data_IF_350598866882
#
_entry.id   IF_350598866882
#
_cell.length_a   1.000
_cell.length_b   1.000
_cell.length_c   1.000
_cell.angle_alpha   90.00
_cell.angle_beta   90.00
_cell.angle_gamma   90.00
#
_symmetry.space_group_name_H-M   'P 1'
#
loop_
_entity.id
_entity.type
_entity.pdbx_description
1 polymer ?
#
# COMPACT_ATOMS: atom_id res chain seq x y z
N UNK A 1 -59.81 -31.80 9.41
CA UNK A 1 -60.23 -30.91 10.66
C UNK A 1 -59.35 -30.06 11.29
N UNK A 2 -58.50 -29.53 12.02
CA UNK A 2 -57.78 -28.84 12.56
C UNK A 2 -58.21 -27.82 14.11
N UNK A 3 -58.21 -29.12 14.70
CA UNK A 3 -58.83 -28.56 16.15
C UNK A 3 -57.91 -27.34 16.62
N UNK A 4 -58.55 -25.81 16.64
CA UNK A 4 -58.36 -24.81 17.27
C UNK A 4 -58.55 -24.83 18.34
N UNK A 5 -57.31 -24.77 19.38
CA UNK A 5 -57.07 -24.44 21.00
C UNK A 5 -57.16 -23.52 21.29
N UNK A 6 -58.59 -23.18 21.65
CA UNK A 6 -58.92 -22.29 22.12
C UNK A 6 -57.89 -21.56 23.58
N UNK A 7 -57.03 -20.81 23.71
CA UNK A 7 -56.51 -20.33 24.58
C UNK A 7 -57.12 -19.58 25.70
N UNK A 8 -57.12 -19.78 26.76
CA UNK A 8 -58.41 -19.34 28.09
C UNK A 8 -57.51 -17.53 27.42
N UNK A 9 -58.56 -16.69 28.43
CA UNK A 9 -58.50 -15.24 28.49
C UNK A 9 -57.25 -14.85 29.31
N UNK A 10 -57.31 -15.93 30.55
CA UNK A 10 -56.20 -15.72 31.41
C UNK A 10 -54.75 -16.28 31.03
N UNK A 11 -54.81 -17.49 30.43
CA UNK A 11 -53.39 -17.72 30.43
C UNK A 11 -53.07 -16.41 29.06
N UNK A 12 -53.67 -16.39 28.24
CA UNK A 12 -53.24 -14.78 26.87
C UNK A 12 -52.80 -13.38 27.73
N UNK A 13 -53.37 -13.26 28.90
CA UNK A 13 -53.46 -12.20 29.61
C UNK A 13 -51.64 -12.84 30.53
N UNK A 14 -51.66 -13.50 30.71
CA UNK A 14 -50.29 -14.11 31.77
C UNK A 14 -48.90 -14.13 30.35
N UNK A 15 -49.49 -14.76 29.35
CA UNK A 15 -48.19 -14.29 28.48
C UNK A 15 -47.72 -13.14 27.77
N UNK A 16 -48.77 -12.25 27.80
CA UNK A 16 -48.88 -10.86 27.82
C UNK A 16 -48.12 -9.97 28.61
N UNK A 17 -48.01 -10.56 29.96
CA UNK A 17 -47.95 -9.88 30.71
C UNK A 17 -46.21 -10.49 31.17
N UNK A 18 -45.99 -11.66 30.70
CA UNK A 18 -44.18 -12.25 30.71
C UNK A 18 -43.91 -11.49 29.48
N UNK A 19 -44.42 -11.78 28.37
CA UNK A 19 -43.66 -10.79 27.11
C UNK A 19 -43.36 -9.49 27.22
N UNK A 20 -44.31 -8.44 27.99
CA UNK A 20 -44.03 -7.43 28.19
C UNK A 20 -43.26 -7.27 29.29
N UNK A 21 -42.87 -7.96 30.44
CA UNK A 21 -41.35 -8.01 31.30
C UNK A 21 -39.94 -8.26 30.41
N UNK A 22 -40.38 -9.35 29.52
CA UNK A 22 -38.90 -9.93 28.77
C UNK A 22 -38.82 -8.70 28.06
N UNK A 23 -39.32 -8.42 27.12
CA UNK A 23 -39.02 -6.80 26.46
C UNK A 23 -38.52 -5.55 27.24
N UNK A 24 -39.31 -5.41 28.40
CA UNK A 24 -39.17 -4.33 29.30
C UNK A 24 -37.66 -4.54 30.00
N UNK A 25 -37.40 -5.43 30.62
CA UNK A 25 -35.87 -5.88 30.85
C UNK A 25 -34.99 -5.69 30.31
N UNK A 26 -35.04 -6.27 28.48
CA UNK A 26 -34.10 -6.78 27.60
C UNK A 26 -33.56 -5.00 27.17
N UNK A 27 -35.04 -4.55 26.49
CA UNK A 27 -34.54 -2.88 26.20
C UNK A 27 -34.01 -2.12 27.32
N UNK A 28 -33.97 -2.33 28.60
CA UNK A 28 -33.53 -1.86 29.48
C UNK A 28 -31.74 -2.10 29.31
N UNK A 29 -31.71 -2.83 29.46
CA UNK A 29 -29.96 -3.91 29.68
C UNK A 29 -29.22 -3.12 28.15
N UNK A 30 -30.11 -3.32 26.92
CA UNK A 30 -29.30 -2.28 25.65
C UNK A 30 -29.59 -0.65 25.95
N UNK A 31 -30.35 -0.53 26.69
CA UNK A 31 -30.43 1.26 26.81
C UNK A 31 -29.30 1.84 28.06
N UNK A 32 -29.31 0.90 28.86
CA UNK A 32 -28.17 1.42 30.25
C UNK A 32 -26.54 0.62 29.04
N UNK A 33 -26.61 -0.24 28.42
CA UNK A 33 -25.43 -0.50 27.73
C UNK A 33 -24.86 0.52 27.09
N UNK A 34 -25.99 0.87 26.24
CA UNK A 34 -25.87 1.87 25.27
C UNK A 34 -25.54 3.30 25.60
N UNK A 35 -26.26 3.89 27.50
CA UNK A 35 -26.06 4.81 27.56
C UNK A 35 -24.70 4.90 28.63
N UNK A 36 -24.22 3.68 29.13
CA UNK A 36 -23.17 3.83 29.67
C UNK A 36 -21.63 4.00 28.77
N UNK A 37 -21.93 3.43 27.42
CA UNK A 37 -21.12 3.32 26.38
C UNK A 37 -20.94 5.04 26.18
N UNK A 38 -22.05 5.86 25.66
CA UNK A 38 -22.08 6.67 25.48
C UNK A 38 -21.74 7.57 26.38
N UNK A 39 -21.96 7.41 27.66
CA UNK A 39 -21.08 8.59 28.71
C UNK A 39 -19.56 8.22 29.16
N UNK A 40 -18.82 6.96 29.13
CA UNK A 40 -17.54 6.79 29.21
C UNK A 40 -17.18 7.29 27.92
N UNK A 41 -17.46 7.11 27.01
CA UNK A 41 -16.89 8.13 25.61
C UNK A 41 -16.58 9.36 25.73
N UNK A 42 -17.77 9.89 26.22
CA UNK A 42 -17.84 11.39 26.28
C UNK A 42 -16.59 12.23 27.09
N UNK A 43 -16.99 10.90 28.58
CA UNK A 43 -16.01 11.42 29.90
C UNK A 43 -14.46 11.28 29.32
N UNK A 44 -14.05 10.18 28.29
CA UNK A 44 -12.46 9.83 28.04
C UNK A 44 -12.24 11.24 26.90
N UNK A 45 -13.51 11.59 26.10
CA UNK A 45 -12.82 12.65 24.83
C UNK A 45 -13.04 14.17 26.15
N UNK A 46 -13.67 14.18 27.07
CA UNK A 46 -13.50 15.21 27.98
C UNK A 46 -12.03 15.61 28.74
N UNK A 47 -11.64 14.31 29.15
CA UNK A 47 -10.31 14.44 29.56
C UNK A 47 -8.78 14.38 28.59
N UNK A 48 -9.42 14.34 27.37
CA UNK A 48 -8.22 14.27 26.39
C UNK A 48 -8.06 15.87 26.20
N UNK A 49 -9.11 16.40 25.97
CA UNK A 49 -9.35 18.26 25.46
C UNK A 49 -9.50 18.93 27.04
N UNK A 50 -9.32 18.26 28.42
CA UNK A 50 -8.75 19.71 29.03
C UNK A 50 -7.36 18.94 29.27
N UNK A 51 -6.59 17.87 28.78
CA UNK A 51 -5.07 17.54 29.03
C UNK A 51 -4.70 18.58 28.06
N UNK A 52 -5.62 18.28 26.53
CA UNK A 52 -4.08 19.36 25.67
C UNK A 52 -4.84 21.04 26.11
N UNK A 53 -6.05 21.21 26.55
CA UNK A 53 -6.18 22.79 27.18
C UNK A 53 -5.34 23.14 27.77
N UNK A 54 -5.01 22.32 28.88
CA UNK A 54 -3.88 22.83 30.30
C UNK A 54 -2.23 23.14 29.42
N UNK A 55 -2.48 22.04 28.39
CA UNK A 55 -0.95 21.80 28.23
C UNK A 55 -0.79 23.67 27.05
N UNK A 56 -1.71 23.73 26.31
CA UNK A 56 -2.28 24.74 25.09
C UNK A 56 -1.98 26.23 25.84
N UNK A 57 -2.31 26.60 27.38
CA UNK A 57 -2.82 27.27 28.34
C UNK A 57 -1.22 27.58 28.60
N UNK A 58 -0.33 26.16 29.19
CA UNK A 58 1.03 26.55 29.56
C UNK A 58 1.54 27.31 28.84
N UNK A 59 1.76 26.18 27.79
CA UNK A 59 3.04 26.61 26.62
C UNK A 59 2.68 28.18 25.81
N UNK A 60 1.44 28.49 26.03
CA UNK A 60 1.18 29.93 24.92
C UNK A 60 1.38 30.80 26.36
N UNK A 61 1.40 30.58 27.48
CA UNK A 61 1.75 32.08 28.34
C UNK A 61 3.35 31.88 28.67
N UNK A 62 4.40 31.37 28.11
CA UNK A 62 5.03 30.75 28.84
C UNK A 62 6.51 30.83 27.94
N UNK A 63 5.88 30.18 26.22
CA UNK A 63 6.71 29.90 25.72
C UNK A 63 7.46 31.30 25.18
N UNK A 64 8.83 31.05 24.84
CA UNK A 64 9.60 32.47 24.33
C UNK A 64 9.61 32.39 23.01
N UNK A 65 9.82 31.26 22.13
CA UNK A 65 9.94 31.31 20.85
C UNK A 65 8.29 31.22 20.17
N UNK A 66 8.11 31.29 18.99
CA UNK A 66 6.77 31.57 18.21
C UNK A 66 6.30 30.57 17.79
N UNK A 67 5.55 30.20 18.38
CA UNK A 67 4.42 28.53 17.68
C UNK A 67 4.11 28.76 16.68
N UNK A 68 4.65 27.98 15.81
CA UNK A 68 4.11 27.41 14.05
C UNK A 68 2.48 26.40 14.50
N UNK A 69 1.64 26.93 13.89
CA UNK A 69 0.43 27.03 14.47
C UNK A 69 0.16 24.89 13.41
N UNK A 70 0.07 25.63 12.52
CA UNK A 70 0.26 24.69 11.41
C UNK A 70 1.02 23.40 11.29
N UNK A 71 2.10 23.64 11.97
CA UNK A 71 3.17 22.59 12.68
C UNK A 71 2.69 21.56 13.81
N UNK A 72 2.14 22.51 14.81
CA UNK A 72 1.86 22.15 16.10
C UNK A 72 0.19 21.24 15.66
N UNK A 73 -0.19 21.52 15.10
CA UNK A 73 -1.52 20.79 14.70
C UNK A 73 -1.39 19.24 13.85
N UNK A 74 -0.40 19.18 12.89
CA UNK A 74 -0.33 18.07 12.15
C UNK A 74 0.47 17.29 12.79
N UNK A 75 1.21 17.94 14.16
CA UNK A 75 2.10 17.10 15.41
C UNK A 75 1.06 16.24 16.18
N UNK A 76 0.44 17.11 16.56
CA UNK A 76 -0.98 16.73 17.64
C UNK A 76 -2.09 15.67 16.94
N UNK A 77 -2.14 15.76 14.97
CA UNK A 77 -2.93 15.03 14.81
C UNK A 77 -2.50 13.21 14.55
N UNK A 78 -0.51 13.65 13.97
CA UNK A 78 0.14 12.17 14.39
C UNK A 78 0.25 11.84 15.54
N UNK A 79 0.27 12.28 16.55
CA UNK A 79 0.39 12.09 17.81
C UNK A 79 -0.40 10.99 18.21
N UNK A 80 -2.15 11.92 17.82
CA UNK A 80 -3.57 11.57 17.93
C UNK A 80 -2.82 9.62 17.34
N UNK A 81 -3.08 9.39 15.86
CA UNK A 81 -2.95 8.49 15.27
C UNK A 81 -1.84 7.15 15.78
N UNK A 82 -0.35 7.91 16.09
CA UNK A 82 -0.09 7.29 17.16
C UNK A 82 -0.03 6.41 18.24
N UNK A 83 -0.84 6.97 19.11
CA UNK A 83 -1.52 6.77 19.80
C UNK A 83 -2.72 5.29 19.94
N UNK A 84 -3.26 5.39 18.92
CA UNK A 84 -4.44 4.15 19.03
C UNK A 84 -3.95 3.01 18.70
N UNK A 85 -2.37 2.72 18.60
CA UNK A 85 -1.65 1.27 18.55
C UNK A 85 -1.91 0.68 17.62
N UNK A 86 -2.28 0.97 16.35
CA UNK A 86 -2.73 0.23 15.29
C UNK A 86 -1.25 0.83 14.16
N UNK A 87 -0.33 0.01 14.30
CA UNK A 87 0.86 -0.22 13.15
C UNK A 87 0.39 0.26 12.11
N UNK A 88 -0.46 0.44 11.68
CA UNK A 88 -0.90 0.55 10.56
C UNK A 88 -1.42 2.32 9.67
N UNK A 89 -2.03 2.57 10.75
CA UNK A 89 -2.65 3.58 11.43
C UNK A 89 -1.41 5.22 11.02
N UNK A 90 -2.22 5.95 9.75
CA UNK A 90 -1.09 7.08 9.49
C UNK A 90 -1.83 8.29 9.39
N UNK A 91 -1.67 9.38 9.73
CA UNK A 91 -2.00 11.11 9.59
C UNK A 91 -0.74 11.46 8.73
N UNK A 92 -1.46 11.91 7.40
CA UNK A 92 -0.62 12.53 6.30
C UNK A 92 -0.88 13.89 6.44
N UNK A 93 0.31 14.84 6.47
CA UNK A 93 -0.17 16.23 6.17
C UNK A 93 -0.99 16.57 4.73
N UNK A 94 -1.34 17.57 4.43
CA UNK A 94 -2.29 18.11 3.19
C UNK A 94 -0.72 18.11 2.24
N UNK A 95 0.03 18.16 2.29
CA UNK A 95 1.19 18.09 1.32
C UNK A 95 1.70 16.42 1.28
N UNK A 96 2.23 15.32 2.26
CA UNK A 96 1.97 14.40 1.73
C UNK A 96 0.58 13.34 1.59
N UNK A 97 -0.27 13.98 1.77
CA UNK A 97 -1.41 13.33 0.67
C UNK A 97 -1.50 13.27 0.23
N UNK A 98 -0.96 14.57 -0.79
CA UNK A 98 -1.03 15.14 -2.40
C UNK A 98 -0.13 14.51 -3.12
N UNK A 99 1.55 14.33 -2.09
CA UNK A 99 2.10 13.67 -2.66
C UNK A 99 2.17 11.86 -3.26
N UNK A 100 1.06 11.43 -1.92
CA UNK A 100 0.39 9.87 -2.26
C UNK A 100 -0.28 10.12 -3.35
N UNK A 101 -1.36 11.02 -3.70
CA UNK A 101 -2.20 11.09 -4.62
C UNK A 101 -0.98 10.87 -5.78
N UNK A 102 -0.50 11.69 -5.89
CA UNK A 102 0.36 11.59 -7.44
C UNK A 102 1.36 9.73 -7.53
N UNK A 103 1.49 9.15 -6.74
CA UNK A 103 2.06 8.28 -6.82
C UNK A 103 1.44 7.10 -6.96
N UNK A 104 -0.41 7.27 -5.98
CA UNK A 104 -0.87 6.05 -6.41
C UNK A 104 -1.12 6.32 -8.32
N UNK A 105 -1.04 7.34 -9.03
CA UNK A 105 -1.26 7.63 -10.38
C UNK A 105 -0.39 7.31 -11.19
N UNK A 106 1.15 6.58 -10.46
CA UNK A 106 1.99 6.42 -11.06
C UNK A 106 3.30 8.45 -11.27
N UNK A 107 2.64 9.10 -10.75
CA UNK A 107 3.05 10.11 -10.81
C UNK A 107 4.33 10.35 -9.84
N UNK A 108 5.63 10.82 -10.50
CA UNK A 108 6.77 11.35 -9.24
C UNK A 108 7.05 12.19 -9.79
N UNK A 109 7.76 13.12 -9.10
CA UNK A 109 8.59 14.69 -9.05
C UNK A 109 9.55 14.26 -8.85
N UNK A 110 10.61 15.21 -9.73
CA UNK A 110 12.03 14.49 -10.24
C UNK A 110 12.71 14.95 -11.35
N UNK A 111 13.84 14.47 -11.36
CA UNK A 111 14.89 14.37 -12.70
C UNK A 111 14.54 13.83 -13.54
N UNK A 112 13.51 12.58 -13.50
CA UNK A 112 13.08 11.80 -14.30
C UNK A 112 13.90 10.50 -14.90
N UNK A 113 14.82 9.95 -14.14
CA UNK A 113 15.91 8.38 -13.98
C UNK A 113 15.22 7.56 -13.10
N UNK A 114 16.09 6.47 -13.45
CA UNK A 114 15.88 5.20 -12.38
C UNK A 114 17.03 4.72 -12.27
N UNK A 115 18.02 4.80 -10.52
CA UNK A 115 19.29 4.45 -10.87
C UNK A 115 19.12 3.15 -9.61
N UNK A 116 20.34 2.87 -10.08
CA UNK A 116 20.69 1.66 -9.09
C UNK A 116 22.22 2.07 -8.22
N UNK A 117 22.49 1.23 -7.19
CA UNK A 117 23.94 1.88 -6.54
C UNK A 117 24.89 0.76 -7.48
N UNK A 118 25.80 1.12 -7.89
CA UNK A 118 26.89 0.64 -9.11
C UNK A 118 27.99 -0.20 -8.18
N UNK A 119 27.68 -1.55 -7.50
CA UNK A 119 28.66 -2.48 -6.63
C UNK A 119 30.06 -2.30 -7.19
N UNK A 120 30.73 -1.72 -8.58
CA UNK A 120 31.80 -2.14 -8.61
C UNK A 120 32.35 -0.57 -8.32
N UNK A 121 31.60 0.61 -8.64
CA UNK A 121 31.87 2.01 -8.62
C UNK A 121 31.34 2.59 -7.51
N UNK A 122 30.35 1.94 -6.95
CA UNK A 122 29.55 3.24 -5.76
C UNK A 122 29.08 3.81 -5.79
N UNK A 123 29.01 4.33 -7.13
CA UNK A 123 28.18 5.69 -7.71
C UNK A 123 26.59 4.84 -8.34
N UNK A 124 25.81 5.88 -8.14
CA UNK A 124 24.36 6.19 -8.90
C UNK A 124 24.22 5.30 -10.62
N UNK A 125 24.47 4.30 -10.66
CA UNK A 125 23.87 4.30 -12.37
C UNK A 125 22.89 4.30 -12.98
N UNK A 126 22.26 5.00 -13.56
CA UNK A 126 21.54 5.35 -14.58
C UNK A 126 21.27 3.70 -15.36
N UNK A 127 19.98 3.33 -14.86
CA UNK A 127 19.12 1.84 -16.01
C UNK A 127 18.01 2.20 -16.73
N UNK A 128 17.44 3.85 -16.34
CA UNK A 128 16.49 3.99 -16.62
C UNK A 128 16.26 5.77 -16.98
N UNK A 129 15.60 6.18 -18.02
CA UNK A 129 15.72 7.58 -18.58
C UNK A 129 14.23 7.33 -18.71
N UNK A 130 13.57 8.30 -17.82
CA UNK A 130 11.93 8.40 -18.18
C UNK A 130 11.78 9.33 -19.82
N UNK A 131 10.94 9.11 -20.79
CA UNK A 131 10.54 9.65 -21.84
C UNK A 131 9.66 11.17 -21.09
N UNK A 132 10.37 12.31 -22.18
CA UNK A 132 9.91 13.41 -21.83
C UNK A 132 9.62 14.37 -20.39
N UNK A 133 11.04 13.86 -19.64
CA UNK A 133 11.46 14.26 -18.75
C UNK A 133 12.61 15.56 -18.56
N UNK A 134 12.84 16.04 -17.51
CA UNK A 134 14.32 16.87 -17.31
C UNK A 134 15.81 16.16 -17.83
N UNK A 135 15.77 14.91 -17.52
CA UNK A 135 16.83 14.03 -17.72
C UNK A 135 17.03 13.77 -19.04
N UNK A 136 15.54 13.57 -19.60
CA UNK A 136 15.98 13.50 -21.61
C UNK A 136 16.18 14.81 -21.89
N UNK A 137 15.89 16.16 -21.42
CA UNK A 137 16.42 17.29 -22.30
C UNK A 137 17.50 17.24 -21.94
N UNK A 138 18.51 17.23 -20.50
CA UNK A 138 19.49 17.51 -20.80
C UNK A 138 20.47 16.55 -21.27
N UNK A 139 20.24 15.05 -22.32
CA UNK A 139 20.80 14.18 -22.05
C UNK A 139 21.45 13.19 -21.50
N UNK A 140 20.96 12.69 -19.99
CA UNK A 140 21.03 11.52 -19.62
C UNK A 140 21.05 10.72 -20.40
N UNK A 141 21.84 9.50 -20.13
CA UNK A 141 21.63 8.34 -21.02
C UNK A 141 21.56 7.28 -20.08
N UNK A 142 21.05 5.93 -20.03
CA UNK A 142 21.19 4.69 -19.36
C UNK A 142 22.80 3.82 -19.57
N UNK A 143 22.81 3.81 -18.38
CA UNK A 143 24.73 3.14 -18.19
C UNK A 143 25.90 4.46 -17.81
N UNK A 144 25.20 5.22 -17.85
CA UNK A 144 25.77 6.54 -16.96
C UNK A 144 26.13 6.84 -16.02
N UNK A 145 26.77 8.07 -15.10
CA UNK A 145 27.09 7.47 -13.42
C UNK A 145 26.37 8.87 -12.98
N UNK A 146 25.28 9.15 -12.27
CA UNK A 146 25.63 10.16 -11.26
C UNK A 146 26.17 10.25 -10.30
N UNK A 147 27.19 10.71 -10.02
CA UNK A 147 28.60 10.85 -8.94
C UNK A 147 28.42 11.38 -8.30
N UNK A 148 27.50 12.97 -8.05
CA UNK A 148 27.24 13.66 -6.88
C UNK A 148 25.60 14.11 -7.34
N UNK A 149 25.19 14.65 -6.07
CA UNK A 149 23.73 14.88 -5.70
C UNK A 149 23.71 16.31 -5.27
N UNK A 150 23.90 17.46 -5.76
CA UNK A 150 23.97 18.59 -4.78
C UNK A 150 25.82 18.43 -4.32
N UNK A 151 26.11 18.86 -3.26
CA UNK A 151 27.31 18.84 -3.01
C UNK A 151 27.88 17.46 -2.37
N UNK A 152 26.84 16.39 -2.78
CA UNK A 152 26.95 15.22 -2.04
C UNK A 152 26.91 13.95 -3.43
N UNK A 153 28.55 13.09 -3.08
CA UNK A 153 28.92 12.13 -3.49
C UNK A 153 27.74 11.33 -2.98
N UNK A 154 27.31 10.46 -4.76
CA UNK A 154 26.60 9.60 -4.71
C UNK A 154 27.12 8.04 -3.76
N UNK A 155 28.58 7.87 -3.61
CA UNK A 155 29.23 6.96 -2.96
C UNK A 155 28.82 7.14 -1.43
N UNK A 156 28.51 8.01 -1.07
CA UNK A 156 28.06 8.22 0.44
C UNK A 156 26.99 7.83 1.27
N UNK A 157 25.87 7.96 -0.15
CA UNK A 157 24.69 7.25 0.54
C UNK A 157 24.70 6.14 0.43
N UNK A 158 23.70 5.73 1.96
CA UNK A 158 23.76 4.10 1.77
C UNK A 158 23.60 3.06 1.33
N UNK A 159 22.34 3.45 0.11
CA UNK A 159 21.46 2.80 -1.15
C UNK A 159 20.95 3.31 -1.72
N UNK A 160 20.11 2.69 -2.79
CA UNK A 160 19.84 2.73 -4.16
C UNK A 160 18.52 3.68 -3.78
N UNK A 161 17.91 3.48 -2.28
CA UNK A 161 16.70 4.29 -2.10
C UNK A 161 17.11 5.61 -1.85
N UNK A 162 18.21 5.71 -1.33
CA UNK A 162 18.91 7.30 -0.59
C UNK A 162 19.16 7.75 -1.51
N UNK A 163 19.49 7.55 -3.16
CA UNK A 163 20.54 7.63 -4.46
C UNK A 163 18.95 8.35 -4.73
N UNK A 164 17.84 7.48 -4.80
CA UNK A 164 16.66 7.54 -5.58
C UNK A 164 16.06 8.94 -5.24
N UNK A 165 15.63 8.79 -4.12
CA UNK A 165 14.95 9.88 -2.74
C UNK A 165 15.94 11.41 -3.14
N UNK A 166 17.38 11.46 -3.42
CA UNK A 166 17.69 12.62 -3.62
C UNK A 166 17.77 13.03 -4.66
N UNK A 167 16.94 12.55 -5.65
CA UNK A 167 17.17 12.73 -7.18
C UNK A 167 15.22 13.22 -7.54
N UNK A 168 14.44 13.06 -6.35
CA UNK A 168 13.04 13.61 -5.82
C UNK A 168 13.31 14.66 -5.17
N UNK A 169 12.23 16.13 -5.89
CA UNK A 169 12.35 17.23 -5.44
C UNK A 169 10.52 17.98 -5.33
N UNK A 170 10.38 18.93 -4.93
CA UNK A 170 9.27 19.95 -5.61
C UNK A 170 9.59 20.34 -6.74
N UNK A 171 8.08 20.33 -7.57
CA UNK A 171 8.01 20.74 -8.44
C UNK A 171 8.57 22.03 -8.99
N UNK A 172 9.37 22.26 -9.94
CA UNK A 172 9.95 23.61 -10.10
C UNK A 172 11.58 23.81 -9.50
N UNK A 173 11.50 23.01 -8.28
CA UNK A 173 12.71 23.35 -7.87
C UNK A 173 13.86 22.80 -8.56
N UNK A 174 15.18 23.21 -7.76
CA UNK A 174 16.60 23.26 -8.73
C UNK A 174 17.43 21.60 -8.17
N UNK A 175 17.92 21.08 -8.87
CA UNK A 175 19.16 20.13 -8.48
C UNK A 175 20.14 20.09 -9.19
N UNK A 176 22.01 20.24 -8.35
CA UNK A 176 22.66 20.17 -9.21
C UNK A 176 23.38 18.62 -9.14
N UNK A 177 23.73 17.96 -10.72
CA UNK A 177 24.07 16.60 -10.87
C UNK A 177 25.64 16.80 -11.51
N UNK A 178 26.23 16.49 -10.83
CA UNK A 178 27.56 15.74 -11.67
C UNK A 178 27.35 14.24 -12.09
N UNK A 179 27.32 14.28 -13.51
CA UNK A 179 27.88 12.89 -14.15
C UNK A 179 28.64 12.51 -15.07
N UNK A 180 28.59 11.21 -15.50
CA UNK A 180 29.90 10.48 -16.05
C UNK A 180 29.03 10.25 -17.00
N UNK A 181 29.64 10.19 -17.93
CA UNK A 181 28.85 9.87 -19.57
C UNK A 181 29.00 8.14 -19.86
N UNK A 182 28.41 6.98 -20.58
CA UNK A 182 28.64 5.90 -20.60
C UNK A 182 30.29 5.97 -20.90
N UNK A 183 30.76 6.78 -21.99
CA UNK A 183 32.16 7.08 -22.16
C UNK A 183 32.68 7.79 -21.21
N UNK A 184 32.81 7.70 -20.00
CA UNK A 184 32.97 8.14 -19.26
C UNK A 184 33.69 9.36 -19.14
N UNK A 185 33.03 10.59 -19.82
CA UNK A 185 33.30 12.14 -19.78
C UNK A 185 32.38 13.03 -18.81
N UNK A 186 33.06 13.56 -18.06
CA UNK A 186 32.26 14.35 -16.70
C UNK A 186 31.52 15.67 -17.31
N UNK A 187 30.07 15.57 -16.86
CA UNK A 187 29.57 16.45 -17.54
C UNK A 187 28.39 16.91 -15.59
N UNK A 188 27.97 18.43 -15.48
CA UNK A 188 27.43 18.34 -14.50
C UNK A 188 26.05 19.69 -15.35
N UNK A 189 25.44 19.09 -14.50
CA UNK A 189 23.71 20.03 -15.06
C UNK A 189 23.11 20.58 -13.56
N UNK A 190 22.42 21.64 -13.68
CA UNK A 190 21.11 22.41 -12.74
C UNK A 190 20.06 21.88 -13.41
N UNK A 191 19.25 21.08 -12.57
CA UNK A 191 18.29 20.38 -13.53
C UNK A 191 16.93 20.81 -12.65
N UNK A 192 16.00 21.24 -13.40
CA UNK A 192 14.40 21.50 -12.63
C UNK A 192 13.97 20.00 -12.44
N UNK A 193 13.18 19.53 -11.24
CA UNK A 193 12.34 18.63 -11.05
C UNK A 193 11.21 18.92 -11.77
N UNK A 194 10.47 17.62 -12.55
CA UNK A 194 9.20 18.15 -12.95
C UNK A 194 8.18 16.73 -12.76
N UNK A 195 6.94 17.11 -13.05
CA UNK A 195 6.01 16.01 -12.48
C UNK A 195 6.24 15.14 -14.26
N UNK A 196 6.52 13.84 -13.95
CA UNK A 196 6.65 12.70 -15.05
C UNK A 196 6.00 11.36 -14.53
N UNK A 197 5.71 10.10 -15.69
CA UNK A 197 4.84 9.45 -15.05
C UNK A 197 5.96 7.93 -15.30
N UNK A 198 5.68 7.06 -13.94
CA UNK A 198 6.81 5.91 -14.23
C UNK A 198 5.23 4.94 -14.38
N UNK A 199 5.45 3.98 -15.06
CA UNK A 199 5.27 2.85 -15.14
C UNK A 199 5.29 1.96 -14.24
N UNK A 200 4.25 0.92 -13.43
CA UNK A 200 3.90 -0.01 -12.55
C UNK A 200 4.84 -0.83 -12.71
N UNK A 201 5.51 -1.29 -14.05
CA UNK A 201 5.80 -2.44 -14.51
C UNK A 201 7.02 -1.98 -15.26
N UNK A 202 8.40 -2.56 -14.78
CA UNK A 202 9.30 -1.62 -15.11
C UNK A 202 10.32 -2.48 -16.34
N UNK A 203 9.75 -3.79 -16.00
CA UNK A 203 10.46 -5.01 -16.99
C UNK A 203 9.24 -6.07 -17.77
N UNK A 204 10.09 -6.07 -18.79
CA UNK A 204 8.79 -6.84 -19.52
C UNK A 204 9.54 -7.70 -20.88
N UNK A 205 10.19 -9.07 -20.19
CA UNK A 205 11.08 -9.75 -21.00
C UNK A 205 10.56 -11.28 -21.66
N UNK A 206 10.57 -11.97 -22.75
CA UNK A 206 10.73 -13.03 -23.35
C UNK A 206 12.12 -13.22 -23.12
N UNK A 207 12.39 -14.14 -22.46
CA UNK A 207 13.90 -15.36 -22.10
C UNK A 207 14.20 -16.10 -23.29
N UNK A 208 15.18 -16.71 -23.83
CA UNK A 208 15.15 -17.51 -24.70
C UNK A 208 14.89 -18.53 -24.22
N UNK A 209 14.34 -18.92 -23.46
CA UNK A 209 14.15 -20.37 -23.10
C UNK A 209 12.86 -20.61 -22.93
N UNK A 210 11.92 -19.56 -23.51
CA UNK A 210 10.04 -18.73 -23.82
C UNK A 210 9.78 -18.66 -22.38
N UNK A 211 10.63 -18.23 -21.08
CA UNK A 211 9.82 -18.02 -20.17
C UNK A 211 9.75 -16.38 -20.07
N UNK A 212 8.30 -16.08 -20.22
CA UNK A 212 8.24 -14.62 -19.91
C UNK A 212 8.15 -13.91 -18.98
N UNK A 213 8.81 -13.14 -18.07
CA UNK A 213 9.52 -12.17 -17.30
C UNK A 213 9.04 -10.77 -17.40
N UNK A 214 7.93 -10.65 -16.09
CA UNK A 214 7.32 -9.15 -15.82
C UNK A 214 7.38 -8.84 -14.17
N UNK A 215 8.29 -7.39 -14.36
CA UNK A 215 8.55 -7.33 -12.77
C UNK A 215 7.07 -6.04 -12.54
N UNK A 216 6.65 -6.33 -11.50
CA UNK A 216 5.76 -5.43 -11.11
C UNK A 216 6.71 -4.42 -9.98
N UNK A 217 6.35 -3.36 -10.40
CA UNK A 217 7.20 -2.41 -9.04
C UNK A 217 6.62 -1.94 -7.80
N UNK A 218 4.99 -1.78 -8.41
CA UNK A 218 4.08 -1.28 -7.40
C UNK A 218 2.45 -1.48 -8.33
N UNK A 219 1.80 -1.24 -7.25
CA UNK A 219 0.14 -1.80 -7.61
C UNK A 219 -0.56 -0.25 -7.95
N UNK A 220 -0.58 0.57 -9.06
CA UNK A 220 -1.48 2.07 -8.63
C UNK A 220 -1.98 1.60 -9.61
N UNK A 221 -2.94 2.59 -9.78
CA UNK A 221 -4.29 2.38 -10.58
C UNK A 221 -4.38 2.28 -12.89
N UNK A 222 -2.78 2.50 -13.01
CA UNK A 222 -2.68 2.23 -14.27
C UNK A 222 -2.41 0.57 -14.67
N UNK A 223 -1.94 -0.06 -12.92
CA UNK A 223 -1.92 -1.18 -13.05
C UNK A 223 -2.04 -2.90 -13.98
N UNK A 224 -3.08 -2.28 -13.75
CA UNK A 224 -4.46 -3.58 -14.35
C UNK A 224 -4.12 -3.57 -15.79
N UNK A 225 -3.98 -2.07 -16.55
CA UNK A 225 -4.02 -2.12 -18.08
C UNK A 225 -2.84 -2.87 -18.18
N UNK A 226 -1.63 -1.89 -17.31
CA UNK A 226 -0.14 -2.25 -17.93
C UNK A 226 -0.45 -3.86 -17.90
N UNK A 227 -0.75 -4.35 -16.59
CA UNK A 227 -0.36 -6.21 -16.43
C UNK A 227 -0.84 -6.51 -18.00
N UNK A 228 -2.46 -6.29 -18.21
CA UNK A 228 -2.93 -6.93 -19.20
C UNK A 228 -1.97 -6.76 -20.81
N UNK A 229 -1.61 -5.60 -21.01
CA UNK A 229 -1.12 -5.45 -22.36
C UNK A 229 0.57 -6.33 -21.79
N UNK A 230 1.14 -5.82 -20.94
CA UNK A 230 2.44 -6.71 -20.82
C UNK A 230 2.16 -8.76 -20.71
N UNK A 231 1.41 -9.03 -20.26
CA UNK A 231 0.94 -10.66 -20.56
C UNK A 231 0.70 -10.55 -21.83
N UNK A 232 -0.35 -9.83 -22.16
CA UNK A 232 -0.47 -10.52 -23.77
C UNK A 232 0.55 -10.10 -24.69
N UNK A 233 1.08 -9.21 -24.50
CA UNK A 233 2.87 -9.17 -25.35
C UNK A 233 3.46 -10.34 -25.26
N UNK A 234 3.34 -10.80 -23.87
CA UNK A 234 4.76 -11.78 -24.11
C UNK A 234 3.83 -13.51 -24.56
N UNK A 235 2.42 -13.04 -24.08
CA UNK A 235 1.72 -14.72 -24.67
C UNK A 235 1.88 -14.57 -26.25
N UNK A 236 1.47 -13.81 -27.01
CA UNK A 236 1.51 -13.34 -28.40
C UNK A 236 3.15 -13.57 -28.75
N UNK A 237 4.45 -13.07 -27.96
CA UNK A 237 6.02 -13.88 -28.53
C UNK A 237 6.02 -15.11 -28.42
N UNK A 238 4.90 -15.87 -27.55
CA UNK A 238 5.32 -17.19 -27.75
C UNK A 238 5.88 -17.83 -26.25
N UNK A 239 6.10 -16.88 -25.12
CA UNK A 239 5.80 -17.47 -23.86
C UNK A 239 4.93 -18.43 -23.35
N UNK A 240 5.60 -19.64 -22.74
CA UNK A 240 5.11 -20.78 -21.99
C UNK A 240 5.20 -21.00 -21.11
N UNK A 241 5.80 -19.73 -20.43
CA UNK A 241 5.20 -19.81 -18.57
C UNK A 241 6.00 -18.10 -18.57
N UNK A 242 5.41 -17.48 -16.93
CA UNK A 242 5.40 -16.31 -16.76
C UNK A 242 6.22 -16.44 -15.43
N UNK A 243 7.01 -15.27 -15.19
CA UNK A 243 7.39 -15.11 -13.59
C UNK A 243 7.25 -13.10 -13.43
N UNK A 244 6.43 -13.53 -12.59
CA UNK A 244 6.17 -11.96 -11.88
C UNK A 244 6.94 -11.69 -10.40
N UNK A 245 7.81 -10.90 -10.61
CA UNK A 245 8.53 -10.23 -9.96
C UNK A 245 7.81 -9.55 -8.89
N UNK A 246 7.34 -9.49 -7.81
CA UNK A 246 7.04 -8.61 -6.94
C UNK A 246 7.76 -8.55 -5.49
N UNK A 247 9.26 -8.82 -5.69
CA UNK A 247 10.20 -7.88 -5.04
C UNK A 247 10.33 -7.24 -4.94
N UNK A 248 10.40 -6.20 -3.41
CA UNK A 248 10.37 -4.83 -2.94
C UNK A 248 8.67 -4.17 -3.16
N UNK A 249 8.06 -4.34 -3.89
CA UNK A 249 6.24 -4.39 -3.68
C UNK A 249 5.43 -4.00 -3.05
N UNK A 250 5.28 -3.21 -2.46
CA UNK A 250 4.23 -2.83 -1.28
C UNK A 250 3.09 -3.13 -1.25
N UNK A 251 2.36 -3.34 -2.09
CA UNK A 251 1.23 -3.37 -2.56
C UNK A 251 0.07 -2.32 -2.46
N UNK A 252 0.33 -1.65 -2.36
CA UNK A 252 -0.72 -0.15 -2.03
C UNK A 252 -2.08 -0.03 -2.48
N UNK A 253 -2.19 0.09 -3.50
CA UNK A 253 -3.22 -0.03 -4.06
C UNK A 253 -3.95 -2.03 -4.76
N UNK A 254 -4.87 -2.29 -3.48
CA UNK A 254 -5.79 -3.52 -3.06
C UNK A 254 -5.88 -3.61 -4.51
N UNK A 255 -7.08 -2.50 -4.93
CA UNK A 255 -7.79 -2.82 -5.80
C UNK A 255 -7.36 -3.47 -7.45
N UNK A 256 -5.88 -2.27 -7.69
CA UNK A 256 -5.42 -2.92 -9.09
C UNK A 256 -4.78 -4.13 -8.71
N UNK A 257 -3.76 -4.54 -7.68
CA UNK A 257 -4.10 -5.99 -7.32
C UNK A 257 -4.76 -7.05 -7.73
N UNK A 258 -6.14 -6.85 -6.57
CA UNK A 258 -7.25 -7.63 -7.54
C UNK A 258 -7.70 -8.11 -8.76
N UNK A 259 -7.25 -6.64 -9.52
CA UNK A 259 -8.48 -6.72 -11.18
C UNK A 259 -6.67 -7.99 -11.99
N UNK A 260 -5.53 -7.58 -11.67
CA UNK A 260 -4.28 -7.98 -12.04
C UNK A 260 -4.61 -9.30 -11.77
N UNK A 261 -5.07 -9.91 -10.47
CA UNK A 261 -5.00 -11.33 -10.17
C UNK A 261 -6.37 -12.12 -10.88
N UNK A 262 -7.06 -11.08 -10.86
CA UNK A 262 -8.26 -11.65 -11.92
C UNK A 262 -8.01 -11.95 -12.78
N UNK A 263 -7.10 -11.83 -13.59
CA UNK A 263 -6.59 -11.74 -15.10
C UNK A 263 -5.96 -13.57 -14.98
N UNK A 264 -5.19 -13.26 -14.06
CA UNK A 264 -4.23 -14.72 -13.75
C UNK A 264 -5.21 -16.17 -13.23
N UNK A 265 -6.22 -15.94 -12.71
CA UNK A 265 -7.07 -17.29 -11.87
C UNK A 265 -8.18 -17.42 -12.35
N UNK A 266 -8.65 -18.73 -12.37
CA UNK A 266 -10.01 -19.73 -12.57
C UNK A 266 -11.11 -18.78 -12.34
N UNK A 267 -12.42 -18.59 -12.79
CA UNK A 267 -13.39 -18.61 -12.22
C UNK A 267 -13.74 -18.91 -10.64
N UNK A 268 -13.96 -17.68 -9.79
CA UNK A 268 -13.74 -18.06 -8.56
C UNK A 268 -13.99 -16.88 -7.30
N UNK A 269 -13.36 -17.42 -5.63
CA UNK A 269 -13.80 -15.89 -5.03
C UNK A 269 -12.04 -15.89 -4.92
N UNK A 270 -11.64 -14.78 -5.18
CA UNK A 270 -9.90 -14.34 -5.23
C UNK A 270 -10.09 -13.84 -3.81
N UNK A 271 -10.66 -13.31 -2.98
CA UNK A 271 -10.56 -12.67 -1.23
C UNK A 271 -11.63 -11.96 -0.81
N UNK A 272 -11.97 -12.14 0.08
CA UNK A 272 -12.66 -11.64 0.93
C UNK A 272 -11.71 -10.71 2.12
N UNK A 273 -12.62 -9.67 2.99
CA UNK A 273 -12.65 -8.87 4.17
C UNK A 273 -13.02 -9.14 5.51
N UNK A 274 -12.81 -9.29 6.33
CA UNK A 274 -13.71 -9.21 7.47
C UNK A 274 -13.49 -7.80 8.29
N UNK A 275 -14.59 -7.38 8.60
CA UNK A 275 -14.17 -6.33 9.89
C UNK A 275 -14.74 -6.60 11.08
N UNK A 276 -14.86 -5.44 12.10
CA UNK A 276 -14.45 -5.74 13.62
C UNK A 276 -15.25 -6.24 13.79
N UNK A 277 -16.30 -6.35 13.40
CA UNK A 277 -17.93 -6.70 13.68
C UNK A 277 -17.45 -8.83 13.57
N UNK A 278 -16.57 -8.84 12.94
CA UNK A 278 -17.20 -10.03 12.35
C UNK A 278 -17.38 -10.75 11.26
N UNK A 279 -18.22 -9.29 10.44
CA UNK A 279 -18.33 -9.65 9.23
C UNK A 279 -17.81 -9.57 8.06
N UNK A 280 -18.03 -10.93 6.85
CA UNK A 280 -16.99 -11.00 5.90
C UNK A 280 -17.53 -10.41 4.88
N UNK A 281 -16.69 -9.89 4.22
CA UNK A 281 -17.35 -9.68 2.67
C UNK A 281 -16.38 -9.92 1.54
N UNK A 282 -16.87 -10.79 0.49
CA UNK A 282 -16.45 -10.69 -0.77
C UNK A 282 -15.85 -9.32 -1.41
N UNK A 283 -14.78 -9.47 -1.65
CA UNK A 283 -13.73 -8.02 -2.57
C UNK A 283 -13.64 -8.30 -4.07
N UNK A 284 -13.69 -9.50 -4.43
CA UNK A 284 -13.26 -9.49 -5.75
C UNK A 284 -13.93 -10.72 -5.82
N UNK A 285 -14.67 -11.43 -6.57
CA UNK A 285 -14.83 -13.05 -7.87
C UNK A 285 -13.69 -12.87 -8.95
N UNK A 286 -13.82 -13.71 -9.44
CA UNK A 286 -12.78 -14.22 -10.81
C UNK A 286 -14.19 -14.70 -11.48
N UNK A 287 -13.98 -14.43 -12.97
CA UNK A 287 -14.37 -14.38 -13.83
C UNK A 287 -13.87 -16.09 -15.00
N UNK A 288 -14.49 -15.98 -16.00
CA UNK A 288 -13.37 -17.19 -16.96
C UNK A 288 -12.49 -17.05 -18.16
N UNK A 289 -12.09 -15.53 -17.79
CA UNK A 289 -10.80 -15.51 -18.31
C UNK A 289 -9.48 -15.47 -17.63
N UNK A 290 -8.72 -16.71 -17.81
CA UNK A 290 -7.64 -17.03 -16.54
C UNK A 290 -6.01 -17.24 -17.86
N UNK A 291 -5.42 -17.06 -17.23
CA UNK A 291 -4.16 -17.39 -17.90
C UNK A 291 -3.75 -18.64 -17.53
N UNK A 292 -3.85 -19.79 -18.33
CA UNK A 292 -3.20 -21.15 -17.94
C UNK A 292 -2.17 -21.73 -18.61
N UNK A 293 -0.92 -20.63 -18.53
CA UNK A 293 0.49 -21.34 -18.52
C UNK A 293 1.14 -21.09 -17.27
N UNK A 294 2.02 -21.84 -16.90
CA UNK A 294 2.50 -22.07 -15.61
C UNK A 294 3.11 -20.88 -14.86
N UNK A 295 3.14 -20.47 -13.92
CA UNK A 295 3.35 -19.03 -13.13
C UNK A 295 4.19 -19.30 -11.80
N UNK A 296 4.95 -18.28 -11.88
CA UNK A 296 5.75 -18.31 -10.85
C UNK A 296 5.86 -16.81 -10.15
N UNK A 297 5.89 -16.64 -8.87
CA UNK A 297 5.42 -15.41 -8.13
C UNK A 297 7.27 -15.20 -7.78
N UNK A 298 8.40 -13.84 -7.89
CA UNK A 298 8.76 -14.05 -6.72
C UNK A 298 8.68 -12.99 -5.49
N UNK A 299 8.96 -13.04 -4.52
CA UNK A 299 9.08 -12.20 -3.40
C UNK A 299 10.14 -12.13 -2.57
N UNK A 300 9.69 -11.20 -1.91
CA UNK A 300 10.77 -11.21 -0.18
C UNK A 300 10.21 -10.28 1.04
N UNK A 301 10.82 -10.21 1.74
CA UNK A 301 10.22 -9.11 2.86
C UNK A 301 9.67 -8.29 3.20
N UNK A 302 9.96 -7.51 1.77
CA UNK A 302 8.90 -6.22 1.48
C UNK A 302 7.80 -6.31 0.43
N UNK A 303 7.76 -7.38 0.24
CA UNK A 303 6.69 -7.87 -0.57
C UNK A 303 5.36 -7.55 0.13
N UNK A 304 4.49 -7.04 -0.15
CA UNK A 304 3.64 -6.23 0.94
C UNK A 304 2.19 -6.55 0.67
N UNK A 305 0.78 -6.90 1.49
CA UNK A 305 -0.63 -6.05 1.41
C UNK A 305 -0.95 -7.01 -0.17
N UNK A 306 -1.48 -5.80 -1.31
CA UNK A 306 -2.22 -6.13 -2.38
C UNK A 306 -1.12 -7.15 -3.31
N UNK A 307 0.49 -7.04 -3.04
CA UNK A 307 1.25 -8.04 -3.39
C UNK A 307 1.51 -9.61 -3.05
N UNK A 308 1.15 -9.74 -1.91
CA UNK A 308 0.80 -10.75 -0.59
C UNK A 308 -0.45 -11.58 -2.06
N UNK A 309 -1.73 -10.48 -1.19
CA UNK A 309 -2.65 -11.38 -2.11
C UNK A 309 -2.65 -12.13 -3.59
N UNK A 310 -1.73 -10.92 -4.49
CA UNK A 310 -1.57 -11.38 -5.65
C UNK A 310 -0.85 -12.79 -5.99
N UNK A 311 0.00 -12.85 -4.80
CA UNK A 311 0.91 -14.43 -5.01
C UNK A 311 0.46 -15.24 -4.61
N UNK A 312 -0.45 -15.16 -3.33
CA UNK A 312 -1.30 -16.06 -2.14
C UNK A 312 -2.30 -16.95 -3.47
N UNK A 313 -3.01 -15.99 -4.28
CA UNK A 313 -4.45 -15.99 -5.08
C UNK A 313 -3.38 -16.72 -6.10
N UNK A 314 -2.64 -16.45 -6.95
CA UNK A 314 -2.04 -17.32 -7.70
C UNK A 314 -1.59 -18.60 -7.39
N UNK A 315 -0.63 -18.52 -6.24
CA UNK A 315 -0.42 -20.39 -5.55
C UNK A 315 -1.71 -20.78 -5.42
N UNK A 316 -2.96 -20.46 -4.39
CA UNK A 316 -3.72 -21.03 -4.29
C UNK A 316 -4.68 -21.62 -5.51
N UNK A 317 -5.03 -20.88 -6.32
CA UNK A 317 -6.40 -21.04 -7.55
C UNK A 317 -5.70 -21.72 -9.13
N UNK A 318 -4.57 -21.07 -9.16
CA UNK A 318 -3.78 -21.53 -10.05
C UNK A 318 -2.63 -21.96 -10.17
N UNK A 319 -2.05 -22.57 -8.98
CA UNK A 319 -1.06 -23.61 -9.07
C UNK A 319 0.60 -22.89 -8.84
N UNK A 320 0.69 -21.63 -9.12
CA UNK A 320 1.78 -20.34 -9.17
C UNK A 320 2.57 -21.90 -8.27
N UNK A 321 4.26 -21.28 -8.39
CA UNK A 321 5.41 -21.16 -7.29
C UNK A 321 5.27 -19.90 -6.59
N UNK A 322 6.05 -20.06 -5.25
CA UNK A 322 6.06 -18.70 -4.54
C UNK A 322 7.56 -19.07 -4.71
N UNK A 323 8.48 -18.10 -5.16
CA UNK A 323 10.16 -18.41 -4.65
C UNK A 323 10.12 -17.07 -4.03
N UNK A 324 11.73 -17.11 -3.41
CA UNK A 324 11.98 -16.18 -2.37
C UNK A 324 12.18 -16.38 -1.08
N UNK A 325 11.73 -15.02 -0.25
CA UNK A 325 11.91 -14.91 1.47
C UNK A 325 10.72 -14.86 2.08
N UNK A 326 10.41 -14.93 3.21
CA UNK A 326 8.75 -15.24 3.62
C UNK A 326 8.71 -13.21 3.30
N UNK A 327 7.50 -13.11 3.05
CA UNK A 327 7.00 -11.68 2.43
C UNK A 327 6.92 -10.67 4.21
N UNK A 328 6.24 -9.79 3.72
CA UNK A 328 6.19 -8.71 5.43
C UNK A 328 4.81 -8.82 6.13
N UNK A 329 3.85 -9.79 5.66
CA UNK A 329 2.50 -10.27 6.67
C UNK A 329 1.63 -9.17 6.88
N UNK A 330 1.49 -7.88 5.87
CA UNK A 330 0.83 -7.27 5.96
C UNK A 330 -0.05 -7.24 5.85
N UNK A 331 -1.26 -8.41 5.98
CA UNK A 331 -2.64 -9.29 5.88
C UNK A 331 -4.36 -8.23 6.30
N UNK A 332 -3.92 -6.99 6.14
CA UNK A 332 -4.81 -5.89 7.27
C UNK A 332 -5.45 -5.22 5.78
N UNK A 333 -7.12 -4.80 5.80
CA UNK A 333 -7.33 -3.80 5.09
C UNK A 333 -7.04 -2.82 5.62
N UNK A 334 -6.92 -1.48 5.06
CA UNK A 334 -7.04 -0.01 5.19
C UNK A 334 -8.58 0.45 4.61
N UNK A 335 -8.76 1.45 5.23
CA UNK A 335 -9.79 2.40 4.98
C UNK A 335 -9.18 3.31 3.59
N UNK A 336 -10.05 3.83 3.10
CA UNK A 336 -9.56 4.64 1.96
C UNK A 336 -9.56 6.35 2.65
N UNK A 337 -8.84 6.98 2.45
CA UNK A 337 -8.11 8.21 3.16
C UNK A 337 -9.31 8.66 3.09
N UNK A 338 -9.19 9.10 4.88
CA UNK A 338 -10.55 10.33 5.00
C UNK A 338 -9.50 11.35 5.24
N UNK A 339 -10.34 12.44 3.98
CA UNK A 339 -9.58 13.99 4.10
C UNK A 339 -10.23 14.72 4.82
N UNK A 340 -9.65 14.86 6.18
CA UNK A 340 -9.89 16.50 6.30
C UNK A 340 -9.84 17.98 5.95
N UNK A 341 -10.63 18.71 6.59
CA UNK A 341 -10.84 20.30 6.13
C UNK A 341 -9.52 20.92 5.28
N UNK A 342 -8.52 20.65 6.26
CA UNK A 342 -6.63 21.55 5.57
C UNK A 342 -6.73 20.64 4.87
N UNK A 343 -7.05 19.79 4.51
CA UNK A 343 -6.18 18.82 3.02
C UNK A 343 -5.37 17.60 3.45
N UNK A 344 -5.38 17.49 4.83
CA UNK A 344 -4.60 16.55 5.10
C UNK A 344 -5.61 15.21 5.20
N UNK A 345 -5.04 13.94 5.15
CA UNK A 345 -5.36 12.75 5.77
C UNK A 345 -5.74 11.47 6.11
N UNK A 346 -6.11 11.04 7.28
CA UNK A 346 -6.38 9.56 7.95
C UNK A 346 -6.74 8.72 6.85
N UNK A 347 -5.74 7.46 7.53
CA UNK A 347 -6.00 6.10 7.31
C UNK A 347 -5.93 5.24 8.45
N UNK A 348 -6.72 4.12 8.28
CA UNK A 348 -7.05 3.24 9.39
C UNK A 348 -6.98 1.87 8.96
N UNK A 349 -6.59 0.69 9.98
CA UNK A 349 -7.19 -0.26 9.84
C UNK A 349 -8.51 -0.81 10.20
N UNK A 350 -9.06 -0.78 8.72
CA UNK A 350 -10.93 -1.47 9.00
C UNK A 350 -10.90 -2.86 8.97
N UNK A 351 -10.21 -3.57 8.76
CA UNK A 351 -10.32 -5.24 9.12
C UNK A 351 -9.19 -5.98 8.55
N UNK A 352 -9.41 -7.13 7.98
CA UNK A 352 -8.17 -8.39 7.80
C UNK A 352 -8.59 -8.63 6.54
N UNK A 353 -7.74 -8.90 5.86
CA UNK A 353 -7.91 -9.52 4.37
C UNK A 353 -7.58 -11.03 4.91
N UNK A 354 -8.49 -11.48 4.24
CA UNK A 354 -8.74 -13.15 3.89
C UNK A 354 -8.65 -14.22 2.38
N UNK A 355 -7.91 -14.83 2.53
CA UNK A 355 -7.93 -15.43 0.95
C UNK A 355 -9.23 -16.17 1.05
N UNK A 356 -8.92 -16.70 -0.54
CA UNK A 356 -10.26 -17.93 -1.00
C UNK A 356 -10.63 -19.13 -0.13
N UNK A 357 -9.60 -19.51 1.04
CA UNK A 357 -10.07 -20.11 1.83
C UNK A 357 -9.85 -19.99 3.32
N UNK A 358 -10.49 -18.10 3.31
CA UNK A 358 -10.82 -17.48 4.89
C UNK A 358 -9.84 -17.64 5.63
N UNK A 359 -8.51 -17.71 5.13
CA UNK A 359 -7.21 -17.24 5.56
C UNK A 359 -6.71 -16.23 5.68
N UNK A 360 -5.95 -15.73 7.03
CA UNK A 360 -5.57 -14.32 6.97
C UNK A 360 -3.80 -14.28 7.03
N UNK A 361 -2.93 -13.50 6.60
CA UNK A 361 -1.44 -13.81 6.68
C UNK A 361 -1.23 -12.50 7.34
N UNK A 362 -1.51 -12.02 7.87
CA UNK A 362 -0.87 -10.98 8.63
C UNK A 362 -0.08 -11.37 9.92
N UNK A 363 0.97 -10.21 10.09
CA UNK A 363 1.96 -10.36 11.23
C UNK A 363 2.63 -12.03 10.70
N UNK A 364 2.62 -12.61 10.22
CA UNK A 364 2.97 -14.04 9.01
C UNK A 364 4.13 -14.06 8.39
N UNK A 365 3.03 -13.59 7.31
CA UNK A 365 3.68 -13.52 6.08
C UNK A 365 3.37 -14.75 5.29
N UNK A 366 3.90 -14.87 3.54
CA UNK A 366 3.20 -15.87 2.56
C UNK A 366 4.87 -16.54 3.09
N UNK A 367 4.93 -17.80 3.51
CA UNK A 367 6.21 -18.81 2.92
C UNK A 367 6.49 -18.93 1.87
N UNK A 368 7.46 -19.16 0.91
CA UNK A 368 7.63 -19.42 -0.26
C UNK A 368 7.83 -20.70 -0.23
N UNK A 369 7.21 -21.51 -1.37
CA UNK A 369 7.19 -23.22 -1.70
C UNK A 369 9.05 -23.31 -1.99
N UNK A 370 9.56 -22.41 -2.43
CA UNK A 370 11.31 -22.80 -3.00
C UNK A 370 12.08 -21.26 -2.05
N UNK A 371 12.28 -21.45 -0.96
CA UNK A 371 13.62 -20.70 -0.42
C UNK A 371 14.82 -20.03 -1.25
N UNK A 372 15.01 -18.78 -1.86
CA UNK A 372 15.90 -18.56 -2.50
C UNK A 372 16.06 -17.37 -1.82
N UNK A 373 16.37 -16.72 -0.76
CA UNK A 373 17.23 -15.97 -0.10
C UNK A 373 18.37 -15.27 -0.67
N UNK A 374 18.47 -13.94 -1.45
CA UNK A 374 19.62 -13.26 -1.72
C UNK A 374 20.93 -13.97 -0.50
N UNK A 375 21.95 -14.09 -0.59
CA UNK A 375 23.00 -14.34 0.53
C UNK A 375 23.88 -13.09 0.15
N UNK A 376 24.48 -12.57 0.56
CA UNK A 376 25.46 -11.07 1.13
C UNK A 376 25.97 -11.36 -0.10
N UNK A 377 26.11 -12.85 -0.57
CA UNK A 377 27.61 -12.52 -1.67
C UNK A 377 27.23 -12.64 -2.73
N UNK A 378 25.41 -12.82 -2.86
CA UNK A 378 25.12 -12.04 -4.85
C UNK A 378 24.32 -10.81 -4.82
#
# INVERSE_FOLDING_TARGET
RAMSKKISLGVAATIAIIAMAVTFSLTMVVSMKMFNTTVSSVKNKERQYNKLSEIDRFVRAGEFFTIDEDTLNDKLAAGYMSGINDRYAVYYTAKEYSEKQAIEKGILTGIGVAVVNDASSGYARIIRVYDNTPATNVGLEVGGFITAIGDTSTRSMSDTAAMTSALLGEEGSTVNIKYLTPLREEQSFEIAHANYTTPSISTVRLMDNGVGYLRIDSFTSGTAVEFRNAVNSLTNQGATSLIFDLRDNSGENLNAALVATDYCVPSGLIAQSQDKGGNVTDLRMSDENEITLPMVCLVNGSTASGAELFANALRKMAGATIVGSTTAGKGVLLSDPQSLSDGSAVVITVGILLDNEGKNWNGTGLTPDVDASLTNDE
#
